data_IF_073750406471
#
_entry.id   IF_073750406471
#
_cell.length_a   1.000
_cell.length_b   1.000
_cell.length_c   1.000
_cell.angle_alpha   90.00
_cell.angle_beta   90.00
_cell.angle_gamma   90.00
#
_symmetry.space_group_name_H-M   'P 1'
#
loop_
_entity.id
_entity.type
_entity.pdbx_description
1 polymer ?
#
# COMPACT_ATOMS: atom_id res chain seq x y z
N UNK A 1 -19.35 -3.13 -8.45
CA UNK A 1 -20.36 -1.97 -7.98
C UNK A 1 -20.42 -1.91 -6.61
N UNK A 2 -20.08 -2.75 -5.65
CA UNK A 2 -20.26 -2.60 -4.28
C UNK A 2 -18.95 -1.97 -3.64
N UNK A 3 -17.88 -2.18 -4.34
CA UNK A 3 -16.81 -1.29 -3.23
C UNK A 3 -17.20 -0.06 -3.31
N UNK A 4 -16.81 0.83 -4.16
CA UNK A 4 -16.91 2.50 -4.29
C UNK A 4 -18.09 2.50 -3.02
N UNK A 5 -19.17 2.24 -2.77
CA UNK A 5 -20.10 2.68 -1.89
C UNK A 5 -19.28 2.62 -0.11
N UNK A 6 -18.74 1.92 -0.17
CA UNK A 6 -17.66 1.57 1.13
C UNK A 6 -16.71 2.59 1.47
N UNK A 7 -15.94 2.92 0.83
CA UNK A 7 -15.02 4.20 0.72
C UNK A 7 -15.26 4.93 0.57
N UNK A 8 -16.97 5.82 0.67
CA UNK A 8 -17.38 6.89 0.77
C UNK A 8 -17.67 7.29 2.37
N UNK A 9 -17.60 5.94 2.91
CA UNK A 9 -18.35 6.35 4.84
C UNK A 9 -17.49 6.66 5.34
N UNK A 10 -16.16 6.61 5.12
CA UNK A 10 -15.07 7.14 6.06
C UNK A 10 -14.71 8.90 5.65
N UNK A 11 -15.02 9.70 4.88
CA UNK A 11 -15.60 10.77 4.63
C UNK A 11 -16.90 11.05 5.68
N UNK A 12 -17.76 10.19 5.75
CA UNK A 12 -19.14 11.19 6.39
C UNK A 12 -19.35 11.04 8.01
N UNK A 13 -18.27 9.93 8.85
CA UNK A 13 -18.03 10.29 10.58
C UNK A 13 -18.08 11.56 10.93
N UNK A 14 -18.04 12.69 10.41
CA UNK A 14 -18.04 13.92 10.98
C UNK A 14 -19.36 14.27 11.13
N UNK A 15 -20.26 14.09 10.66
CA UNK A 15 -21.81 14.78 10.66
C UNK A 15 -22.75 14.31 11.80
N UNK A 16 -22.34 13.51 12.55
CA UNK A 16 -23.75 13.55 13.97
C UNK A 16 -22.50 14.44 15.39
N UNK A 17 -22.83 15.54 15.47
CA UNK A 17 -22.29 15.77 16.25
C UNK A 17 -22.75 15.36 17.78
N UNK A 18 -21.94 14.13 18.23
CA UNK A 18 -21.87 13.85 19.87
C UNK A 18 -20.87 14.65 20.52
N UNK A 19 -20.92 15.50 21.07
CA UNK A 19 -19.65 16.04 22.02
C UNK A 19 -19.92 15.25 22.89
N UNK A 20 -19.02 14.19 23.28
CA UNK A 20 -18.56 14.02 24.47
C UNK A 20 -17.33 14.91 24.94
N UNK A 21 -17.75 15.38 26.39
CA UNK A 21 -16.78 16.45 27.02
C UNK A 21 -15.39 15.74 27.49
N UNK A 22 -13.85 16.63 26.75
CA UNK A 22 -12.97 16.25 28.00
C UNK A 22 -11.59 15.21 27.98
N UNK A 23 -11.05 15.29 26.56
CA UNK A 23 -9.87 14.77 26.91
C UNK A 23 -8.88 15.91 26.08
N UNK A 24 -8.11 16.21 26.86
CA UNK A 24 -6.66 17.04 26.62
C UNK A 24 -6.14 17.12 25.76
N UNK A 25 -6.11 18.11 24.77
CA UNK A 25 -4.62 18.12 23.61
C UNK A 25 -4.40 17.64 22.31
N UNK A 26 -5.18 17.30 21.50
CA UNK A 26 -4.82 17.28 20.16
C UNK A 26 -6.21 18.07 19.42
N UNK A 27 -5.97 19.35 18.98
CA UNK A 27 -6.90 19.92 18.68
C UNK A 27 -6.95 18.92 17.31
N UNK A 28 -8.18 18.92 16.45
CA UNK A 28 -8.57 18.54 14.87
C UNK A 28 -7.55 19.95 14.07
N UNK A 29 -6.64 19.19 13.56
CA UNK A 29 -5.83 19.63 12.19
C UNK A 29 -7.59 20.37 11.53
N UNK A 30 -7.65 21.69 11.23
CA UNK A 30 -8.73 21.97 10.49
C UNK A 30 -8.52 21.82 8.93
N UNK A 31 -8.98 20.72 8.83
CA UNK A 31 -9.32 20.37 7.57
C UNK A 31 -10.24 21.46 7.02
N UNK A 32 -9.30 22.05 6.46
CA UNK A 32 -10.07 23.15 5.11
C UNK A 32 -10.93 22.97 4.41
N UNK A 33 -12.58 23.14 4.14
CA UNK A 33 -12.82 22.72 3.61
C UNK A 33 -12.43 22.49 2.00
N UNK A 34 -12.62 21.41 1.09
CA UNK A 34 -11.98 21.59 -0.05
C UNK A 34 -12.91 22.49 -0.92
N UNK A 35 -11.58 23.04 -1.56
CA UNK A 35 -12.48 24.14 -2.63
C UNK A 35 -13.47 23.27 -3.62
N UNK A 36 -14.37 24.01 -4.33
CA UNK A 36 -15.42 23.79 -5.11
C UNK A 36 -14.27 23.08 -6.76
N UNK A 37 -12.74 24.05 -6.89
CA UNK A 37 -11.94 23.52 -8.15
C UNK A 37 -11.44 22.47 -7.70
N UNK A 38 -10.97 22.10 -6.26
CA UNK A 38 -9.87 20.75 -5.80
C UNK A 38 -11.22 19.80 -6.02
N UNK A 39 -12.81 19.89 -5.45
CA UNK A 39 -13.53 19.21 -5.15
C UNK A 39 -13.57 18.76 -7.14
N UNK A 40 -14.10 19.45 -8.08
CA UNK A 40 -14.06 19.18 -9.23
C UNK A 40 -12.87 18.35 -9.94
N UNK A 41 -11.58 18.51 -9.75
CA UNK A 41 -10.43 17.90 -9.99
C UNK A 41 -10.48 16.99 -9.92
N UNK A 42 -10.92 16.34 -7.81
CA UNK A 42 -11.03 15.15 -7.76
C UNK A 42 -11.97 14.64 -8.54
N UNK A 43 -13.27 14.71 -8.87
CA UNK A 43 -14.37 13.81 -8.90
C UNK A 43 -13.95 13.58 -10.93
N UNK A 44 -13.30 14.62 -11.73
CA UNK A 44 -12.55 14.10 -12.90
C UNK A 44 -11.69 12.57 -12.89
N UNK A 45 -10.96 13.19 -11.66
CA UNK A 45 -9.55 12.16 -11.69
C UNK A 45 -10.47 10.38 -11.06
N UNK A 46 -11.30 10.51 -10.38
CA UNK A 46 -12.07 9.39 -9.92
C UNK A 46 -12.94 8.22 -10.75
N UNK A 47 -13.26 9.46 -11.68
CA UNK A 47 -14.64 8.99 -13.02
C UNK A 47 -13.43 8.40 -13.96
N UNK A 48 -12.07 8.81 -14.01
CA UNK A 48 -11.14 8.42 -15.13
C UNK A 48 -10.87 7.20 -14.85
N UNK A 49 -10.32 6.93 -13.22
CA UNK A 49 -9.83 5.64 -13.01
C UNK A 49 -11.21 4.47 -13.11
N UNK A 50 -12.38 4.62 -12.62
CA UNK A 50 -13.89 4.39 -13.41
C UNK A 50 -14.12 4.17 -14.29
N UNK A 51 -13.08 4.06 -15.37
CA UNK A 51 -12.92 4.09 -16.67
C UNK A 51 -12.01 3.60 -17.32
N UNK A 52 -10.97 2.97 -15.96
CA UNK A 52 -9.85 2.13 -16.03
C UNK A 52 -8.85 3.07 -16.57
N UNK A 53 -8.76 4.78 -16.90
CA UNK A 53 -7.74 5.35 -17.44
C UNK A 53 -7.01 5.75 -16.25
N UNK A 54 -6.17 4.86 -15.85
CA UNK A 54 -5.45 4.98 -14.13
C UNK A 54 -4.24 6.28 -14.45
N UNK A 55 -3.85 6.29 -15.56
CA UNK A 55 -2.63 7.24 -15.96
C UNK A 55 -3.38 8.69 -16.17
N UNK A 56 -4.35 8.78 -16.57
CA UNK A 56 -4.78 9.97 -17.07
C UNK A 56 -5.45 10.69 -15.59
N UNK A 57 -6.51 9.77 -14.89
CA UNK A 57 -6.85 10.01 -13.28
C UNK A 57 -5.72 10.51 -12.80
N UNK A 58 -4.73 10.18 -12.77
CA UNK A 58 -3.25 10.95 -11.88
C UNK A 58 -3.10 11.78 -12.51
N UNK A 59 -2.95 11.74 -13.79
CA UNK A 59 -2.62 13.38 -13.98
C UNK A 59 -3.82 14.58 -13.75
N UNK A 60 -5.03 14.21 -13.58
CA UNK A 60 -5.89 15.12 -13.53
C UNK A 60 -5.66 15.42 -11.82
N UNK A 61 -5.77 14.51 -10.83
CA UNK A 61 -5.47 14.61 -9.32
C UNK A 61 -4.37 15.56 -9.33
N UNK A 62 -3.14 15.12 -10.08
CA UNK A 62 -2.32 15.94 -9.76
C UNK A 62 -2.13 17.69 -10.26
N UNK A 63 -3.67 17.75 -10.96
CA UNK A 63 -3.94 19.37 -10.98
C UNK A 63 -4.35 20.17 -9.69
N UNK A 64 -4.91 19.43 -8.88
CA UNK A 64 -5.46 20.21 -7.39
C UNK A 64 -4.41 21.10 -6.62
N UNK A 65 -5.06 21.83 -6.41
CA UNK A 65 -4.40 22.93 -5.55
C UNK A 65 -4.02 21.95 -4.27
N UNK A 66 -4.15 21.48 -3.47
CA UNK A 66 -4.63 20.61 -2.66
C UNK A 66 -4.00 19.31 -2.83
N UNK A 67 -2.52 19.20 -2.25
CA UNK A 67 -1.67 17.83 -2.43
C UNK A 67 -2.90 16.38 -2.11
N UNK A 68 -3.53 17.11 -0.69
CA UNK A 68 -4.45 15.61 -0.82
C UNK A 68 -5.26 14.74 -1.62
N UNK A 69 -5.50 15.66 -2.79
CA UNK A 69 -6.05 15.16 -4.43
C UNK A 69 -5.53 13.86 -4.59
N UNK A 70 -4.33 14.14 -5.03
CA UNK A 70 -2.82 13.52 -5.39
C UNK A 70 -2.97 12.33 -4.13
N UNK A 71 -2.59 12.50 -3.45
CA UNK A 71 -2.35 11.29 -1.87
C UNK A 71 -3.36 10.33 -2.48
N UNK A 72 -4.82 10.74 -2.17
CA UNK A 72 -5.79 10.07 -2.02
C UNK A 72 -6.35 9.60 -3.85
N UNK A 73 -5.95 9.65 -4.80
CA UNK A 73 -5.69 8.77 -5.77
C UNK A 73 -4.82 8.37 -5.89
N UNK A 74 -3.39 8.59 -5.28
CA UNK A 74 -2.33 7.34 -5.76
C UNK A 74 -2.52 6.53 -4.38
N UNK A 75 -2.65 6.50 -3.68
CA UNK A 75 -3.85 5.63 -2.24
C UNK A 75 -4.64 4.68 -2.89
N UNK A 76 -5.68 5.27 -3.61
CA UNK A 76 -6.76 4.51 -4.50
C UNK A 76 -6.59 3.84 -5.14
N UNK A 77 -5.60 3.93 -6.11
CA UNK A 77 -4.34 3.38 -7.24
C UNK A 77 -4.16 2.02 -6.65
N UNK A 78 -2.65 2.55 -5.37
CA UNK A 78 -2.29 1.42 -5.05
C UNK A 78 -2.49 0.36 -4.48
N UNK A 79 -3.43 0.73 -3.52
CA UNK A 79 -4.58 -0.40 -2.90
C UNK A 79 -5.19 -1.36 -4.00
N UNK A 80 -5.28 -0.82 -5.03
CA UNK A 80 -5.66 -1.92 -6.19
C UNK A 80 -5.02 -3.04 -6.25
N UNK A 81 -6.00 -4.18 -6.37
CA UNK A 81 -5.39 -5.38 -6.94
C UNK A 81 -5.19 -5.36 -8.25
N UNK A 82 -3.97 -6.37 -8.37
CA UNK A 82 -3.14 -5.98 -10.16
C UNK A 82 -3.07 -4.38 -10.73
N UNK A 83 -2.49 -3.64 -9.47
CA UNK A 83 -2.01 -2.34 -9.83
C UNK A 83 -0.68 -2.48 -11.03
N UNK A 84 -0.20 -1.56 -11.48
CA UNK A 84 0.49 -1.51 -13.03
C UNK A 84 1.63 -0.96 -12.03
N UNK A 85 1.45 0.15 -10.94
CA UNK A 85 2.43 0.90 -9.99
C UNK A 85 3.82 -0.15 -9.75
N UNK A 86 4.83 0.29 -9.52
CA UNK A 86 6.28 -0.24 -9.79
C UNK A 86 6.38 -0.37 -7.52
N UNK A 87 7.34 -1.41 -7.41
CA UNK A 87 7.77 -1.20 -5.64
C UNK A 87 8.05 0.10 -5.51
N UNK A 88 8.93 0.79 -6.02
CA UNK A 88 9.52 1.83 -5.66
C UNK A 88 8.41 2.83 -5.44
N UNK A 89 7.35 3.13 -6.28
CA UNK A 89 6.12 3.99 -6.11
C UNK A 89 5.29 3.43 -5.04
N UNK A 90 5.13 2.62 -4.48
CA UNK A 90 4.46 2.30 -3.31
C UNK A 90 5.41 1.68 -2.32
N UNK A 91 6.51 1.67 -2.11
CA UNK A 91 7.11 2.14 -1.04
C UNK A 91 7.59 3.62 -0.89
N UNK A 92 7.93 4.12 -2.01
CA UNK A 92 7.51 5.84 -1.30
C UNK A 92 6.74 6.41 -1.25
N UNK A 93 5.25 5.95 -1.14
CA UNK A 93 4.21 6.67 -0.81
C UNK A 93 3.90 5.86 1.13
N UNK A 94 4.25 4.55 1.21
CA UNK A 94 4.20 3.90 2.69
C UNK A 94 4.93 4.99 3.13
N UNK A 95 6.52 5.10 2.57
CA UNK A 95 7.80 5.92 3.37
C UNK A 95 7.21 7.22 3.97
N UNK A 96 7.04 7.89 2.91
CA UNK A 96 6.30 9.42 2.73
C UNK A 96 5.27 9.47 3.49
N UNK A 97 4.33 8.76 3.94
CA UNK A 97 2.80 8.85 4.66
C UNK A 97 2.61 7.61 5.34
N UNK A 98 3.42 7.53 6.66
CA UNK A 98 3.22 6.31 7.51
C UNK A 98 1.99 6.26 8.47
N UNK A 99 1.36 7.16 8.68
CA UNK A 99 -0.05 7.24 8.76
C UNK A 99 -1.41 6.96 8.08
N UNK A 100 -0.74 6.67 6.64
CA UNK A 100 -1.95 6.59 5.43
C UNK A 100 -2.80 5.40 5.94
N UNK A 101 -4.02 5.46 5.66
CA UNK A 101 -5.06 4.72 5.63
C UNK A 101 -4.69 2.67 5.43
N UNK A 102 -4.58 1.98 5.73
CA UNK A 102 -4.73 0.57 5.20
C UNK A 102 -3.09 0.35 4.89
N UNK A 103 -2.14 0.46 6.13
CA UNK A 103 -0.74 0.58 5.86
C UNK A 103 -0.42 -1.08 5.29
N UNK A 104 -1.05 -2.23 6.39
CA UNK A 104 -0.73 -3.84 5.80
C UNK A 104 -1.34 -3.93 3.91
N UNK A 105 -2.04 -3.30 3.57
CA UNK A 105 -2.73 -4.01 2.57
C UNK A 105 -1.46 -2.96 1.22
N UNK A 106 -1.27 -1.80 1.46
CA UNK A 106 0.50 -0.92 1.10
C UNK A 106 1.00 -1.75 0.93
N UNK A 107 1.64 -2.50 2.50
CA UNK A 107 2.92 -3.47 2.04
C UNK A 107 2.66 -4.53 1.52
N UNK A 108 1.33 -5.22 1.52
CA UNK A 108 0.88 -6.27 0.92
C UNK A 108 1.47 -5.84 -0.94
N UNK A 109 0.45 -4.97 -1.58
CA UNK A 109 0.70 -4.23 -2.63
C UNK A 109 2.19 -4.34 -3.49
N UNK A 110 3.13 -3.22 -2.49
CA UNK A 110 4.02 -2.97 -2.44
C UNK A 110 5.06 -4.68 -3.20
N UNK A 111 4.83 -5.88 -1.81
CA UNK A 111 5.64 -6.90 -2.17
C UNK A 111 5.10 -7.52 -3.40
N UNK A 112 3.70 -7.83 -3.84
CA UNK A 112 3.00 -8.47 -4.95
C UNK A 112 3.83 -7.31 -6.35
N UNK A 113 4.42 -6.62 -6.51
CA UNK A 113 5.03 -5.47 -7.29
C UNK A 113 6.32 -5.48 -7.31
N UNK A 114 6.89 -6.26 -6.43
CA UNK A 114 8.31 -6.72 -6.75
C UNK A 114 8.59 -7.96 -7.94
N UNK A 115 9.01 -7.49 -8.54
CA UNK A 115 9.84 -8.16 -9.82
C UNK A 115 10.91 -9.57 -9.84
N UNK A 116 11.69 -8.69 -8.62
CA UNK A 116 13.15 -9.82 -8.97
C UNK A 116 13.85 -8.91 -9.67
N UNK A 117 13.53 -8.08 -10.14
CA UNK A 117 14.83 -6.64 -10.94
C UNK A 117 15.04 -5.96 -9.77
N UNK A 118 14.90 -5.44 -8.74
CA UNK A 118 15.13 -4.58 -8.02
C UNK A 118 16.51 -4.84 -7.57
N UNK A 119 17.15 -3.40 -6.71
CA UNK A 119 18.58 -4.11 -6.53
C UNK A 119 18.56 -4.10 -4.91
N UNK A 120 19.44 -5.30 -4.59
CA UNK A 120 19.16 -6.71 -3.52
C UNK A 120 19.20 -5.14 -2.19
N UNK A 121 20.05 -4.67 -2.45
CA UNK A 121 19.97 -3.56 -1.40
C UNK A 121 18.88 -2.68 -0.87
N UNK A 122 18.29 -2.19 -2.06
CA UNK A 122 16.83 -1.81 -1.72
C UNK A 122 15.98 -2.96 -0.87
N UNK A 123 15.74 -4.03 -1.44
CA UNK A 123 14.96 -5.00 -0.91
C UNK A 123 15.39 -5.70 0.40
N UNK A 124 16.87 -5.71 1.08
CA UNK A 124 17.01 -6.07 2.22
C UNK A 124 16.53 -4.79 3.04
N UNK A 125 17.37 -3.21 2.78
CA UNK A 125 16.68 -1.87 3.77
C UNK A 125 15.26 -2.30 3.75
N UNK A 126 14.41 -2.23 2.65
CA UNK A 126 13.23 -2.31 2.84
C UNK A 126 13.13 -3.48 4.06
N UNK A 127 12.72 -4.73 3.83
CA UNK A 127 12.18 -5.29 4.30
C UNK A 127 13.00 -5.54 6.05
N UNK A 128 14.06 -4.49 6.39
CA UNK A 128 14.35 -4.19 7.48
C UNK A 128 13.45 -3.96 8.60
N UNK A 129 12.89 -2.81 7.78
CA UNK A 129 11.56 -1.70 7.86
C UNK A 129 10.41 -2.39 8.23
N UNK A 130 9.69 -3.23 7.23
CA UNK A 130 8.88 -3.53 6.89
C UNK A 130 8.95 -4.99 6.64
N UNK A 131 8.60 -5.79 7.63
CA UNK A 131 8.80 -6.87 7.71
C UNK A 131 7.82 -7.53 6.99
N UNK A 132 8.06 -8.50 5.88
CA UNK A 132 7.19 -9.02 4.56
C UNK A 132 5.57 -9.42 5.49
N UNK A 133 5.02 -8.89 4.93
CA UNK A 133 3.14 -9.36 5.32
C UNK A 133 2.64 -10.28 3.92
N UNK A 134 3.14 -10.72 3.03
CA UNK A 134 2.76 -11.94 2.23
C UNK A 134 3.93 -13.14 1.43
N UNK A 135 3.50 -13.77 1.20
CA UNK A 135 3.88 -15.22 0.52
C UNK A 135 5.31 -14.43 -0.37
N UNK A 136 4.77 -13.47 -1.56
CA UNK A 136 5.68 -13.26 -2.52
C UNK A 136 6.77 -12.25 -1.62
N UNK A 137 6.53 -11.06 -1.27
CA UNK A 137 7.35 -10.79 -0.46
C UNK A 137 8.49 -11.52 0.31
N UNK A 138 8.62 -12.51 1.35
CA UNK A 138 9.02 -13.41 2.08
C UNK A 138 9.76 -14.41 0.43
N UNK A 139 9.25 -14.88 -0.23
CA UNK A 139 10.00 -15.32 -1.53
C UNK A 139 10.82 -14.50 -1.81
N UNK A 140 10.79 -13.36 -1.86
CA UNK A 140 11.72 -12.12 -2.47
C UNK A 140 12.68 -11.59 -1.43
N UNK A 141 12.19 -11.86 -0.31
CA UNK A 141 13.65 -11.18 0.87
C UNK A 141 14.47 -12.43 0.90
N UNK A 142 13.85 -14.10 0.87
CA UNK A 142 14.58 -15.24 1.29
C UNK A 142 15.80 -15.03 -0.23
N UNK A 143 15.11 -15.11 -1.02
CA UNK A 143 16.12 -14.61 -2.70
C UNK A 143 17.00 -13.93 -2.62
N UNK A 144 16.39 -12.53 -1.96
CA UNK A 144 18.15 -11.59 -1.76
C UNK A 144 18.72 -11.89 -0.84
N UNK A 145 18.43 -12.33 0.61
CA UNK A 145 19.54 -12.80 1.41
C UNK A 145 20.31 -13.87 0.87
N UNK A 146 19.78 -15.17 -0.02
CA UNK A 146 20.66 -16.03 -0.58
C UNK A 146 21.74 -15.56 -1.91
N UNK A 147 21.28 -14.36 -2.53
CA UNK A 147 21.86 -13.47 -3.48
C UNK A 147 23.01 -12.75 -2.90
N UNK A 148 23.14 -12.16 -1.59
CA UNK A 148 24.28 -11.51 -0.59
C UNK A 148 24.80 -12.45 0.06
N UNK A 149 24.88 -14.02 -0.20
CA UNK A 149 25.36 -14.66 1.07
C UNK A 149 24.66 -15.06 2.58
N UNK A 150 24.10 -14.43 2.72
CA UNK A 150 23.14 -13.79 4.43
C UNK A 150 22.25 -15.17 4.66
N UNK A 151 23.26 -16.40 4.44
CA UNK A 151 22.35 -18.26 4.45
C UNK A 151 21.98 -18.27 5.74
N UNK A 152 22.49 -17.69 7.29
CA UNK A 152 22.30 -18.37 8.34
C UNK A 152 20.66 -17.49 8.60
N UNK A 153 20.24 -16.11 7.90
CA UNK A 153 18.93 -15.13 7.67
C UNK A 153 18.08 -15.87 6.68
N UNK A 154 18.39 -16.27 5.51
CA UNK A 154 17.35 -17.02 4.71
C UNK A 154 17.29 -18.29 5.21
N UNK A 155 17.67 -19.34 6.15
CA UNK A 155 17.66 -20.66 6.66
C UNK A 155 16.67 -19.75 7.91
N UNK A 156 16.28 -19.21 8.63
CA UNK A 156 15.55 -18.28 9.86
C UNK A 156 14.31 -18.39 8.31
N UNK A 157 14.30 -17.42 7.71
CA UNK A 157 13.22 -16.42 7.39
C UNK A 157 12.62 -17.92 6.41
N UNK A 158 12.99 -18.98 5.70
CA UNK A 158 12.70 -20.02 5.16
C UNK A 158 12.00 -20.89 6.24
N UNK A 159 12.07 -21.17 7.76
CA UNK A 159 11.48 -21.83 9.03
C UNK A 159 10.38 -21.33 9.15
N UNK A 160 10.49 -19.67 9.65
CA UNK A 160 9.62 -19.27 10.04
C UNK A 160 8.42 -19.35 8.87
N UNK A 161 8.95 -18.84 7.79
CA UNK A 161 7.98 -19.13 6.33
C UNK A 161 7.54 -19.97 6.69
N UNK A 162 7.51 -21.30 6.59
CA UNK A 162 7.00 -22.57 6.94
C UNK A 162 6.44 -22.86 8.06
N UNK A 163 6.53 -22.38 9.12
CA UNK A 163 6.02 -22.88 10.61
C UNK A 163 4.72 -21.96 10.54
N UNK A 164 4.90 -20.84 10.27
CA UNK A 164 3.96 -19.54 10.95
C UNK A 164 2.70 -19.14 9.76
N UNK A 165 3.37 -19.16 7.79
CA UNK A 165 2.50 -18.99 7.27
C UNK A 165 1.34 -19.63 6.73
N UNK A 166 0.37 -18.86 6.86
CA UNK A 166 -1.13 -19.59 5.77
C UNK A 166 -0.95 -19.25 4.10
N UNK A 167 0.01 -20.67 4.12
CA UNK A 167 0.22 -20.83 2.58
C UNK A 167 -1.02 -21.01 1.97
N UNK A 168 -1.79 -20.14 0.92
CA UNK A 168 -2.95 -21.07 0.23
C UNK A 168 -2.36 -22.08 -0.24
N UNK A 169 -3.09 -23.01 -0.32
CA UNK A 169 -3.33 -24.52 -0.73
C UNK A 169 -1.97 -25.11 -2.21
N UNK A 170 -1.91 -24.07 -2.67
CA UNK A 170 -1.40 -24.27 -4.53
C UNK A 170 0.38 -23.38 -4.25
N UNK A 171 0.73 -22.26 -3.14
CA UNK A 171 1.94 -21.70 -3.33
C UNK A 171 2.99 -23.35 -2.49
N UNK A 172 2.24 -23.59 -1.03
CA UNK A 172 2.95 -24.12 -0.30
C UNK A 172 4.01 -25.54 -1.24
N UNK A 173 3.12 -26.42 -2.17
CA UNK A 173 4.59 -27.20 -2.79
C UNK A 173 5.10 -26.75 -3.82
N UNK A 174 4.96 -25.67 -4.20
CA UNK A 174 6.27 -24.39 -4.97
C UNK A 174 7.38 -24.29 -3.81
N UNK A 175 6.83 -23.63 -2.58
CA UNK A 175 8.05 -23.26 -2.14
C UNK A 175 8.54 -24.37 -1.61
N UNK A 176 8.05 -25.38 -0.83
CA UNK A 176 8.86 -26.74 -0.40
C UNK A 176 9.66 -27.55 -1.61
N UNK A 177 9.21 -27.19 -2.79
CA UNK A 177 10.42 -28.32 -3.81
C UNK A 177 11.42 -26.62 -3.84
N UNK A 178 11.34 -25.35 -4.31
CA UNK A 178 12.36 -24.99 -4.10
C UNK A 178 13.20 -24.83 -2.81
N UNK A 179 13.11 -25.02 -1.88
CA UNK A 179 13.66 -24.79 -0.42
C UNK A 179 14.28 -26.32 -0.15
N UNK A 180 13.97 -27.20 -0.64
CA UNK A 180 14.07 -28.21 0.52
C UNK A 180 15.89 -28.61 0.25
#
# INVERSE_FOLDING_TARGET
MRIVRQLLVIIYLAATGVVLPEATGVGPALADTPTARDTGTAKAAFKAADQGQWKKGRRLAARATDPLVLKTYQWFDYTRQGTDRSFDEIAAFITDNPDWPYPNLLKRRAEEAMNGSEDPQVVLDWFSQQPPVSTDGRVQFIRVLLKQGRKDQAIAEIRDTWINNNFAKRPEKAFYRRYR
#
